data_IF_070668328899
#
_entry.id   IF_070668328899
#
_cell.length_a   1.000
_cell.length_b   1.000
_cell.length_c   1.000
_cell.angle_alpha   90.00
_cell.angle_beta   90.00
_cell.angle_gamma   90.00
#
_symmetry.space_group_name_H-M   'P 1'
#
loop_
_entity.id
_entity.type
_entity.pdbx_description
1 polymer ?
#
# COMPACT_ATOMS: atom_id res chain seq x y z
N UNK A 1 3.91 -12.42 -10.72
CA UNK A 1 4.55 -12.44 -8.99
C UNK A 1 5.33 -11.35 -9.07
N UNK A 2 5.96 -10.92 -9.70
CA UNK A 2 6.65 -9.61 -9.47
C UNK A 2 6.34 -7.93 -9.42
N UNK A 3 5.31 -7.90 -9.85
CA UNK A 3 4.62 -6.98 -9.56
C UNK A 3 3.93 -6.76 -8.54
N UNK A 4 3.60 -7.98 -7.66
CA UNK A 4 2.62 -7.77 -6.19
C UNK A 4 3.99 -7.13 -5.18
N UNK A 5 5.26 -7.98 -5.60
CA UNK A 5 6.07 -7.63 -4.91
C UNK A 5 6.53 -6.11 -5.08
N UNK A 6 6.96 -5.55 -6.13
CA UNK A 6 7.29 -4.01 -6.14
C UNK A 6 6.23 -3.61 -5.53
N UNK A 7 5.00 -3.53 -5.57
CA UNK A 7 3.73 -2.74 -4.84
C UNK A 7 4.02 -2.72 -3.07
N UNK A 8 4.55 -3.84 -3.23
CA UNK A 8 4.73 -3.95 -1.51
C UNK A 8 6.20 -3.53 -1.23
N UNK A 9 7.18 -3.30 -1.69
CA UNK A 9 8.31 -2.91 -1.57
C UNK A 9 7.87 -1.24 -2.07
N UNK A 10 7.44 -1.02 -2.85
CA UNK A 10 6.64 1.07 -2.76
C UNK A 10 5.83 1.62 -1.41
N UNK A 11 5.18 0.45 -1.03
CA UNK A 11 4.16 0.57 0.27
C UNK A 11 5.41 0.73 1.52
N UNK A 12 6.35 -0.25 1.33
CA UNK A 12 7.76 -0.01 2.20
C UNK A 12 8.42 1.33 2.36
N UNK A 13 8.86 1.67 1.34
CA UNK A 13 9.23 2.83 1.09
C UNK A 13 8.53 4.32 1.44
N UNK A 14 7.25 3.98 0.96
CA UNK A 14 6.04 5.29 1.63
C UNK A 14 6.38 5.30 3.34
N UNK A 15 5.81 4.14 4.19
CA UNK A 15 6.34 4.00 5.20
C UNK A 15 7.56 4.27 6.26
N UNK A 16 8.61 3.99 4.77
CA UNK A 16 9.87 4.40 5.28
C UNK A 16 9.90 6.08 5.31
N UNK A 17 9.69 6.77 4.72
CA UNK A 17 9.66 8.15 4.59
C UNK A 17 9.07 8.72 5.89
N UNK A 18 7.57 8.55 5.46
CA UNK A 18 6.85 8.98 6.39
C UNK A 18 7.46 9.04 7.74
N UNK A 19 7.76 7.80 8.26
CA UNK A 19 8.94 7.64 9.70
C UNK A 19 9.76 8.67 9.83
N UNK A 20 10.71 8.44 8.52
CA UNK A 20 11.86 8.95 8.60
C UNK A 20 11.57 10.64 8.56
N UNK A 21 10.39 11.05 8.60
CA UNK A 21 9.97 12.76 8.18
C UNK A 21 9.66 13.04 9.68
N UNK A 22 8.77 12.38 9.80
CA UNK A 22 8.63 12.16 11.53
C UNK A 22 8.89 12.25 12.72
N UNK A 23 10.47 11.72 12.54
CA UNK A 23 11.62 11.45 12.86
C UNK A 23 12.54 13.22 12.90
N UNK A 24 12.80 13.07 11.56
CA UNK A 24 13.27 14.47 11.79
C UNK A 24 12.80 15.56 12.07
N UNK A 25 11.76 15.61 12.41
CA UNK A 25 11.02 16.52 12.93
C UNK A 25 10.55 16.56 14.66
N UNK A 26 11.61 15.73 14.82
CA UNK A 26 11.29 15.37 16.46
C UNK A 26 10.86 14.48 17.18
N UNK A 27 9.85 13.80 16.46
CA UNK A 27 8.82 13.26 17.20
C UNK A 27 9.17 11.19 17.35
N UNK A 28 8.95 11.00 18.19
CA UNK A 28 9.49 9.85 18.86
C UNK A 28 8.73 8.77 17.75
N UNK A 29 9.42 7.68 17.75
CA UNK A 29 8.59 6.15 16.94
C UNK A 29 7.63 6.51 17.09
N UNK A 30 6.69 5.93 18.22
CA UNK A 30 5.99 5.90 19.10
C UNK A 30 4.83 6.87 18.54
N UNK A 31 5.26 8.22 18.24
CA UNK A 31 4.48 9.46 17.89
C UNK A 31 4.05 9.03 16.68
N UNK A 32 5.27 8.35 15.58
CA UNK A 32 5.14 8.68 14.26
C UNK A 32 3.84 8.06 13.63
N UNK A 33 3.22 6.86 14.92
CA UNK A 33 2.05 6.10 14.09
C UNK A 33 0.66 7.24 14.51
N UNK A 34 0.67 7.86 15.34
CA UNK A 34 -0.12 9.13 15.05
C UNK A 34 -0.07 9.85 13.90
N UNK A 35 0.79 10.29 13.72
CA UNK A 35 0.47 11.04 11.68
C UNK A 35 0.02 9.91 10.88
N UNK A 36 0.53 8.47 11.10
CA UNK A 36 -0.27 7.64 9.98
C UNK A 36 -1.75 7.84 10.33
N UNK A 37 -1.88 7.64 12.01
CA UNK A 37 -3.49 7.82 12.13
C UNK A 37 -4.81 8.83 11.74
N UNK A 38 -3.42 10.38 12.00
CA UNK A 38 -4.23 11.66 11.49
C UNK A 38 -4.26 11.57 10.03
N UNK A 39 -3.35 10.71 9.22
CA UNK A 39 -3.64 11.32 7.73
C UNK A 39 -5.36 10.31 7.92
N UNK A 40 -5.05 8.78 7.98
CA UNK A 40 -6.18 8.05 7.69
C UNK A 40 -7.83 8.89 8.51
N UNK A 41 -7.80 9.54 9.50
CA UNK A 41 -8.70 10.70 9.72
C UNK A 41 -9.09 11.12 8.94
N UNK A 42 -8.25 12.17 8.40
CA UNK A 42 -8.24 13.32 7.85
C UNK A 42 -8.56 12.82 6.39
N UNK A 43 -8.62 11.63 5.91
CA UNK A 43 -9.00 10.83 4.67
C UNK A 43 -10.20 10.67 4.53
N UNK A 44 -11.10 11.71 3.51
CA UNK A 44 -12.08 11.37 3.13
C UNK A 44 -12.69 9.63 2.67
N UNK A 45 -13.99 9.48 2.69
CA UNK A 45 -14.80 8.50 2.26
C UNK A 45 -14.45 8.04 0.63
N UNK A 46 -14.63 9.08 0.18
CA UNK A 46 -13.81 8.81 -1.98
C UNK A 46 -12.55 8.35 -1.83
N UNK A 47 -11.70 9.14 -1.21
CA UNK A 47 -10.10 8.69 -1.28
C UNK A 47 -9.91 7.39 -0.98
N UNK A 48 -10.56 7.07 0.50
CA UNK A 48 -10.55 5.73 0.97
C UNK A 48 -11.07 4.23 0.01
N UNK A 49 -12.41 4.78 -0.67
CA UNK A 49 -12.81 3.85 -1.86
C UNK A 49 -11.67 3.73 -2.91
N UNK A 50 -10.96 5.00 -3.72
CA UNK A 50 -10.12 5.38 -4.34
C UNK A 50 -8.71 4.53 -3.84
N UNK A 51 -7.77 4.69 -3.13
CA UNK A 51 -7.30 3.67 -2.96
C UNK A 51 -7.28 2.19 -2.62
N UNK A 52 -8.35 1.57 -2.11
CA UNK A 52 -9.04 0.20 -1.70
C UNK A 52 -9.05 -0.31 -3.24
N UNK A 53 -9.58 0.41 -4.52
CA UNK A 53 -9.84 -0.31 -5.62
C UNK A 53 -8.46 -0.31 -6.53
N UNK A 54 -7.47 1.01 -6.24
CA UNK A 54 -6.72 0.59 -7.11
C UNK A 54 -5.20 -0.29 -5.83
N UNK A 55 -5.32 -0.47 -4.99
CA UNK A 55 -4.67 -1.15 -4.07
C UNK A 55 -4.91 -2.32 -4.61
N UNK A 56 -6.46 -2.89 -4.73
CA UNK A 56 -6.52 -4.20 -5.55
C UNK A 56 -6.03 -4.72 -6.70
N UNK A 57 -6.01 -4.04 -7.52
CA UNK A 57 -5.69 -4.26 -8.70
C UNK A 57 -4.46 -5.35 -9.00
N UNK A 58 -3.60 -4.63 -8.61
CA UNK A 58 -2.48 -5.79 -8.65
C UNK A 58 -2.57 -7.17 -8.49
N UNK A 59 -3.22 -7.44 -7.42
CA UNK A 59 -4.02 -8.62 -6.85
C UNK A 59 -4.59 -9.28 -7.73
N UNK A 60 -5.62 -8.72 -8.28
CA UNK A 60 -6.97 -8.89 -9.49
C UNK A 60 -5.83 -9.53 -10.62
N UNK A 61 -5.15 -8.81 -10.88
CA UNK A 61 -4.35 -9.51 -12.38
C UNK A 61 -2.94 -10.21 -12.09
N UNK A 62 -2.71 -10.09 -10.82
CA UNK A 62 -1.87 -11.94 -10.20
C UNK A 62 -2.73 -12.61 -10.77
N UNK A 63 -3.65 -12.44 -10.19
CA UNK A 63 -5.05 -13.91 -9.60
C UNK A 63 -5.40 -14.27 -11.22
N UNK A 64 -5.88 -13.04 -12.16
CA UNK A 64 -6.50 -13.12 -12.98
C UNK A 64 -4.88 -14.14 -14.04
N UNK A 65 -3.81 -13.70 -14.29
CA UNK A 65 -3.04 -14.22 -14.74
C UNK A 65 -2.14 -15.56 -14.14
N UNK A 66 -2.39 -16.27 -13.28
CA UNK A 66 -2.32 -17.54 -12.13
C UNK A 66 -3.60 -18.48 -13.03
N UNK A 67 -4.33 -17.86 -12.86
CA UNK A 67 -6.03 -18.96 -13.55
C UNK A 67 -5.75 -19.04 -15.22
N UNK A 68 -5.29 -18.22 -16.18
CA UNK A 68 -5.35 -18.18 -17.22
C UNK A 68 -4.13 -18.69 -17.74
N UNK A 69 -2.98 -19.29 -16.55
CA UNK A 69 -2.17 -20.00 -17.19
C UNK A 69 -2.30 -21.09 -16.54
N UNK A 70 -3.33 -21.50 -15.84
CA UNK A 70 -3.83 -22.73 -15.43
C UNK A 70 -4.44 -23.45 -15.97
N UNK A 71 -5.52 -22.86 -16.96
CA UNK A 71 -6.51 -22.84 -18.18
C UNK A 71 -5.85 -23.79 -19.30
N UNK A 72 -4.63 -22.94 -19.53
CA UNK A 72 -4.15 -23.08 -21.00
C UNK A 72 -2.96 -24.64 -21.27
N UNK A 73 -2.69 -24.88 -19.50
CA UNK A 73 -2.03 -26.17 -19.34
C UNK A 73 -3.11 -27.68 -19.46
N UNK A 74 -4.31 -27.63 -19.54
CA UNK A 74 -5.69 -28.63 -19.66
C UNK A 74 -6.24 -28.23 -20.83
#
# INVERSE_FOLDING_TARGET
MKIVAIYFILALLVLAMILSVDMLSGMSLFESFHSIRAVLANTSIQEVITMVFFLSLPFINAIAAAVRKGNSRR
#
